data_IF_341684322782
#
_entry.id   IF_341684322782
#
_cell.length_a   1.000
_cell.length_b   1.000
_cell.length_c   1.000
_cell.angle_alpha   90.00
_cell.angle_beta   90.00
_cell.angle_gamma   90.00
#
_symmetry.space_group_name_H-M   'P 1'
#
loop_
_entity.id
_entity.type
_entity.pdbx_description
1 polymer ?
#
# COMPACT_ATOMS: atom_id res chain seq x y z
N UNK A 1 -25.25 -8.86 40.55
CA UNK A 1 -24.51 -9.75 39.29
C UNK A 1 -23.07 -8.92 39.35
N UNK A 2 -23.27 -7.79 38.45
CA UNK A 2 -22.28 -7.04 38.13
C UNK A 2 -21.18 -6.84 39.35
N UNK A 3 -21.68 -6.27 40.23
CA UNK A 3 -21.03 -6.28 41.69
C UNK A 3 -19.86 -6.85 42.01
N UNK A 4 -20.89 -8.45 41.92
CA UNK A 4 -20.39 -9.60 42.92
C UNK A 4 -19.06 -10.63 41.75
N UNK A 5 -19.26 -10.08 39.92
CA UNK A 5 -18.16 -10.64 39.46
C UNK A 5 -17.07 -9.68 39.56
N UNK A 6 -17.55 -8.09 39.40
CA UNK A 6 -15.91 -7.36 39.67
C UNK A 6 -15.37 -7.47 41.01
N UNK A 7 -16.03 -7.70 42.09
CA UNK A 7 -15.14 -8.35 43.32
C UNK A 7 -14.42 -9.61 43.55
N UNK A 8 -14.99 -10.72 43.13
CA UNK A 8 -14.55 -11.81 42.71
C UNK A 8 -13.63 -11.95 41.67
N UNK A 9 -13.52 -11.23 40.38
CA UNK A 9 -12.53 -11.49 39.49
C UNK A 9 -11.49 -10.89 39.81
N UNK A 10 -11.62 -9.46 40.42
CA UNK A 10 -10.31 -8.67 40.50
C UNK A 10 -9.38 -9.46 41.45
N UNK A 11 -9.15 -10.23 42.17
CA UNK A 11 -8.20 -11.19 43.15
C UNK A 11 -7.98 -12.15 41.74
N UNK A 12 -8.34 -12.60 41.70
CA UNK A 12 -7.98 -13.59 40.21
C UNK A 12 -7.10 -12.85 39.24
N UNK A 13 -7.55 -11.94 38.89
CA UNK A 13 -6.47 -11.37 37.83
C UNK A 13 -5.07 -11.05 38.13
N UNK A 14 -4.33 -11.47 39.32
CA UNK A 14 -2.90 -10.87 40.13
C UNK A 14 -2.94 -12.83 39.70
N UNK A 15 -3.37 -13.66 39.60
CA UNK A 15 -2.96 -14.65 39.64
C UNK A 15 -1.88 -15.03 38.93
N UNK A 16 -1.03 -16.11 38.55
CA UNK A 16 -0.41 -16.95 37.47
C UNK A 16 -0.77 -17.77 36.91
N UNK A 17 -1.69 -17.15 35.82
CA UNK A 17 -2.34 -18.48 34.59
C UNK A 17 -1.77 -19.29 34.19
N UNK A 18 -0.45 -19.29 33.62
CA UNK A 18 0.55 -19.78 33.02
C UNK A 18 0.46 -21.45 33.33
N UNK A 19 0.58 -21.85 34.75
CA UNK A 19 0.32 -23.04 35.41
C UNK A 19 -0.81 -23.76 34.65
N UNK A 20 -1.92 -22.85 34.58
CA UNK A 20 -3.20 -23.81 34.02
C UNK A 20 -2.80 -24.62 32.84
N UNK A 21 -3.66 -26.02 32.74
CA UNK A 21 -3.46 -26.39 31.22
C UNK A 21 -4.28 -25.75 30.21
N UNK A 22 -3.29 -25.86 28.48
CA UNK A 22 -4.32 -25.10 27.69
C UNK A 22 -5.61 -25.69 27.13
N UNK A 23 -5.87 -27.38 27.79
CA UNK A 23 -7.37 -28.11 27.76
C UNK A 23 -7.90 -27.27 28.81
N UNK A 24 -7.93 -26.73 30.08
CA UNK A 24 -8.61 -26.48 30.89
C UNK A 24 -8.84 -25.19 30.32
N UNK A 25 -8.02 -23.86 30.05
CA UNK A 25 -8.22 -23.03 29.43
C UNK A 25 -9.19 -22.90 28.50
N UNK A 26 -9.08 -24.02 27.27
CA UNK A 26 -10.17 -24.13 26.10
C UNK A 26 -11.67 -24.36 26.64
N UNK A 27 -11.44 -25.00 27.71
CA UNK A 27 -13.01 -25.36 27.59
C UNK A 27 -13.82 -24.23 28.33
N UNK A 28 -12.69 -23.03 28.82
CA UNK A 28 -13.35 -22.18 30.06
C UNK A 28 -13.80 -21.13 28.65
N UNK A 29 -12.78 -21.42 27.63
CA UNK A 29 -12.99 -20.27 26.81
C UNK A 29 -14.37 -21.09 25.73
N UNK A 30 -14.80 -22.19 25.62
CA UNK A 30 -15.67 -22.59 24.74
C UNK A 30 -17.22 -22.41 25.84
N UNK A 31 -17.06 -22.93 27.38
CA UNK A 31 -18.35 -22.13 27.96
C UNK A 31 -18.13 -20.98 27.85
N UNK A 32 -17.54 -20.00 27.62
CA UNK A 32 -17.69 -18.19 27.52
C UNK A 32 -18.45 -18.61 26.45
N UNK A 33 -17.76 -18.99 25.17
CA UNK A 33 -18.20 -18.48 23.98
C UNK A 33 -20.02 -19.06 23.75
N UNK A 34 -20.23 -20.43 24.34
CA UNK A 34 -21.75 -20.61 24.47
C UNK A 34 -22.72 -20.03 25.56
N UNK A 35 -21.95 -19.08 25.99
CA UNK A 35 -23.14 -18.61 26.72
C UNK A 35 -22.86 -16.84 26.77
N UNK A 36 -21.96 -16.32 26.11
CA UNK A 36 -21.80 -14.55 25.53
C UNK A 36 -22.88 -14.35 24.93
N UNK A 37 -23.76 -13.01 25.32
CA UNK A 37 -24.63 -12.54 24.58
C UNK A 37 -23.51 -11.56 23.69
N UNK A 38 -22.94 -12.14 22.05
CA UNK A 38 -21.92 -11.50 21.44
C UNK A 38 -22.49 -10.04 20.96
N UNK A 39 -24.00 -10.02 20.45
CA UNK A 39 -24.47 -8.41 20.37
C UNK A 39 -24.00 -7.35 21.60
N UNK A 40 -23.91 -7.67 22.86
CA UNK A 40 -23.84 -6.69 24.04
C UNK A 40 -22.01 -6.91 24.05
N UNK A 41 -21.50 -7.81 23.62
CA UNK A 41 -20.12 -7.57 23.04
C UNK A 41 -19.50 -6.86 22.14
N UNK A 42 -19.99 -6.91 20.70
CA UNK A 42 -20.26 -5.88 19.89
C UNK A 42 -20.17 -4.70 20.14
N UNK A 43 -21.02 -4.11 20.74
CA UNK A 43 -21.20 -2.94 21.09
C UNK A 43 -20.16 -2.12 22.22
N UNK A 44 -18.75 -3.23 22.54
CA UNK A 44 -17.93 -2.64 23.28
C UNK A 44 -17.92 -2.06 24.24
N UNK A 45 -19.68 -1.72 25.37
CA UNK A 45 -19.85 -1.50 26.30
C UNK A 45 -19.78 -1.90 28.03
N UNK A 46 -19.22 -1.08 28.33
CA UNK A 46 -19.05 -1.51 29.82
C UNK A 46 -19.96 -2.85 30.20
N UNK A 47 -19.71 -3.72 30.97
CA UNK A 47 -20.58 -4.78 31.20
C UNK A 47 -20.51 -6.45 31.45
N UNK A 48 -21.19 -7.39 32.04
CA UNK A 48 -20.92 -8.61 32.60
C UNK A 48 -19.91 -9.48 31.04
N UNK A 49 -20.98 -9.63 30.15
CA UNK A 49 -19.93 -9.65 29.09
C UNK A 49 -18.35 -9.47 28.82
N UNK A 50 -18.28 -7.97 29.25
CA UNK A 50 -16.96 -7.40 28.79
C UNK A 50 -15.91 -7.85 30.07
N UNK A 51 -16.57 -7.54 31.11
CA UNK A 51 -15.67 -8.47 32.34
C UNK A 51 -15.24 -9.55 32.21
N UNK A 52 -16.18 -10.68 31.82
CA UNK A 52 -16.08 -12.01 31.59
C UNK A 52 -14.81 -12.49 30.51
N UNK A 53 -15.07 -11.34 29.02
CA UNK A 53 -13.74 -11.56 27.91
C UNK A 53 -12.90 -11.04 28.84
N UNK A 54 -12.63 -10.36 29.66
CA UNK A 54 -11.01 -9.22 29.96
C UNK A 54 -10.67 -10.59 31.25
N UNK A 55 -11.24 -11.09 31.43
CA UNK A 55 -10.83 -12.22 32.89
C UNK A 55 -10.31 -13.79 31.38
N UNK A 56 -10.94 -13.89 30.86
CA UNK A 56 -10.55 -15.08 29.73
C UNK A 56 -9.53 -14.51 28.98
N UNK A 57 -9.46 -13.32 28.92
CA UNK A 57 -7.72 -12.58 28.24
C UNK A 57 -7.04 -13.10 29.06
N UNK A 58 -7.03 -12.95 30.48
CA UNK A 58 -5.91 -12.93 31.51
C UNK A 58 -5.72 -14.53 31.45
N UNK A 59 -6.79 -15.48 31.62
CA UNK A 59 -6.25 -16.85 31.39
C UNK A 59 -5.87 -16.92 30.11
N UNK A 60 -6.06 -16.49 28.90
CA UNK A 60 -5.13 -17.29 27.44
C UNK A 60 -3.89 -16.18 27.61
N UNK A 61 -3.62 -15.64 28.33
CA UNK A 61 -2.06 -14.66 28.81
C UNK A 61 -1.93 -14.00 27.63
N UNK A 62 -3.27 -13.12 27.46
CA UNK A 62 -2.94 -12.20 26.53
C UNK A 62 -2.44 -10.95 26.97
N UNK A 63 -1.88 -10.60 27.73
CA UNK A 63 -1.41 -9.28 28.59
C UNK A 63 -0.39 -9.51 28.93
N UNK A 64 0.71 -10.54 28.77
CA UNK A 64 1.93 -10.62 28.89
C UNK A 64 2.31 -11.30 27.88
N UNK A 65 3.89 -10.76 27.63
CA UNK A 65 5.13 -11.88 27.03
C UNK A 65 4.92 -13.24 27.58
N UNK A 66 4.18 -13.92 26.98
CA UNK A 66 4.04 -15.68 27.68
C UNK A 66 5.05 -16.40 27.26
N UNK A 67 5.06 -17.85 27.67
CA UNK A 67 5.81 -18.82 27.25
C UNK A 67 5.36 -19.39 26.08
N UNK A 68 6.12 -20.26 25.54
CA UNK A 68 5.91 -21.36 23.77
C UNK A 68 4.10 -22.18 24.72
N UNK A 69 3.82 -22.23 25.96
CA UNK A 69 2.21 -22.72 26.20
C UNK A 69 1.53 -21.77 26.24
N UNK A 70 1.87 -20.67 26.17
CA UNK A 70 0.78 -19.58 25.92
C UNK A 70 0.53 -18.87 24.67
N UNK A 71 1.31 -19.34 23.92
CA UNK A 71 0.95 -19.28 22.33
C UNK A 71 -0.20 -19.98 22.08
N UNK A 72 -0.36 -21.63 22.55
CA UNK A 72 -1.81 -22.57 22.21
C UNK A 72 -3.19 -21.66 22.68
N UNK A 73 -2.67 -20.92 24.23
CA UNK A 73 -4.15 -20.32 24.72
C UNK A 73 -4.77 -19.67 23.87
N UNK A 74 -3.51 -18.48 23.80
CA UNK A 74 -3.77 -17.06 23.31
C UNK A 74 -4.33 -17.36 21.23
N UNK A 75 -4.19 -18.44 20.91
CA UNK A 75 -4.74 -18.80 19.52
C UNK A 75 -6.11 -18.85 19.44
N UNK A 76 -6.16 -20.47 20.98
CA UNK A 76 -7.56 -20.71 21.03
C UNK A 76 -8.37 -19.28 21.13
N UNK A 77 -8.10 -18.41 22.02
CA UNK A 77 -8.74 -17.17 22.61
C UNK A 77 -8.91 -16.23 21.29
N UNK A 78 -8.03 -15.72 20.26
CA UNK A 78 -8.51 -14.98 19.32
C UNK A 78 -9.33 -15.78 18.25
N UNK A 79 -9.13 -17.16 17.97
CA UNK A 79 -10.15 -18.36 17.02
C UNK A 79 -11.63 -18.03 17.84
N UNK A 80 -11.39 -18.03 19.46
CA UNK A 80 -12.92 -18.17 19.83
C UNK A 80 -13.80 -16.73 19.63
N UNK A 81 -12.98 -15.20 19.75
CA UNK A 81 -13.17 -14.31 19.81
C UNK A 81 -13.79 -14.15 17.57
N UNK A 82 -12.68 -14.77 16.86
CA UNK A 82 -13.40 -14.35 15.33
C UNK A 82 -14.63 -15.37 15.53
N UNK A 83 -14.12 -16.65 15.89
CA UNK A 83 -15.90 -17.55 15.62
C UNK A 83 -16.99 -16.67 16.69
N UNK A 84 -16.98 -15.80 17.48
CA UNK A 84 -18.17 -15.44 18.01
C UNK A 84 -18.33 -14.40 17.23
N UNK A 85 -17.74 -13.03 16.89
CA UNK A 85 -17.68 -12.28 16.08
C UNK A 85 -18.35 -12.70 14.49
N UNK A 86 -17.49 -13.87 13.81
CA UNK A 86 -18.04 -13.93 12.59
C UNK A 86 -19.61 -14.63 12.23
N UNK A 87 -20.16 -15.31 13.85
CA UNK A 87 -20.95 -15.71 13.80
C UNK A 87 -22.61 -14.25 14.07
N UNK A 88 -22.38 -13.29 14.22
CA UNK A 88 -22.78 -11.94 14.75
C UNK A 88 -22.65 -11.12 13.10
N UNK A 89 -21.93 -10.70 12.49
CA UNK A 89 -21.35 -9.86 11.67
C UNK A 89 -22.76 -9.39 11.00
N UNK A 90 -23.46 -10.49 10.33
CA UNK A 90 -24.61 -10.24 9.29
C UNK A 90 -25.84 -9.32 10.20
N UNK A 91 -26.00 -9.46 11.18
CA UNK A 91 -26.98 -8.74 11.77
C UNK A 91 -26.70 -7.46 12.83
N UNK A 92 -25.02 -7.30 12.67
CA UNK A 92 -24.83 -5.93 13.39
C UNK A 92 -24.93 -4.93 12.54
N UNK A 93 -24.97 -3.68 13.39
CA UNK A 93 -24.93 -2.51 13.12
C UNK A 93 -23.64 -1.93 12.27
N UNK A 94 -23.21 -1.64 11.19
CA UNK A 94 -22.26 -1.10 10.73
C UNK A 94 -21.05 -0.23 11.78
N UNK A 95 -22.02 0.43 12.73
CA UNK A 95 -21.11 1.57 13.70
C UNK A 95 -20.37 0.82 14.27
N UNK A 96 -20.66 -0.46 14.93
CA UNK A 96 -20.53 -1.26 16.34
C UNK A 96 -19.34 -2.03 15.54
N UNK A 97 -19.08 -2.20 14.19
CA UNK A 97 -17.94 -3.32 13.77
C UNK A 97 -16.66 -2.14 13.63
N UNK A 98 -16.57 -0.81 13.65
CA UNK A 98 -15.89 0.25 13.05
C UNK A 98 -14.60 -0.18 13.93
N UNK A 99 -14.74 -0.43 15.25
CA UNK A 99 -13.46 -0.40 16.74
C UNK A 99 -13.38 -1.92 16.11
N UNK A 100 -14.18 -3.02 15.95
CA UNK A 100 -13.87 -4.26 16.27
C UNK A 100 -12.70 -5.05 15.62
N UNK A 101 -12.38 -4.92 14.68
CA UNK A 101 -11.28 -5.40 14.28
C UNK A 101 -9.79 -4.59 15.09
N UNK A 102 -10.01 -3.55 14.79
CA UNK A 102 -8.65 -2.71 15.56
C UNK A 102 -8.49 -3.24 17.32
N UNK A 103 -9.36 -3.40 18.31
CA UNK A 103 -9.36 -3.43 19.49
C UNK A 103 -9.18 -5.13 19.16
N UNK A 104 -9.06 -5.93 18.23
CA UNK A 104 -8.86 -7.51 18.10
C UNK A 104 -7.29 -7.61 18.02
N UNK A 105 -6.89 -6.80 17.11
CA UNK A 105 -5.44 -6.60 16.64
C UNK A 105 -4.30 -5.53 17.70
N UNK A 106 -5.10 -5.07 18.32
CA UNK A 106 -4.00 -4.69 19.52
C UNK A 106 -4.16 -5.29 20.77
N UNK A 107 -5.10 -6.39 21.20
CA UNK A 107 -4.73 -7.31 21.93
C UNK A 107 -3.56 -8.48 21.12
N UNK A 108 -3.48 -8.49 20.37
CA UNK A 108 -2.50 -9.22 19.49
C UNK A 108 -0.95 -8.51 19.77
N UNK A 109 -1.05 -7.52 19.35
CA UNK A 109 0.31 -6.83 19.31
C UNK A 109 1.69 -7.21 20.53
N UNK A 110 0.86 -7.70 21.60
CA UNK A 110 2.17 -7.65 22.72
C UNK A 110 2.71 -9.04 23.25
N UNK A 111 2.08 -10.39 22.15
CA UNK A 111 2.40 -11.23 22.60
C UNK A 111 3.44 -11.82 21.51
N UNK A 112 3.34 -13.75 21.77
CA UNK A 112 4.72 -14.02 20.73
C UNK A 112 3.71 -14.77 19.90
N UNK A 113 4.79 -14.55 18.79
CA UNK A 113 4.18 -15.05 17.47
C UNK A 113 2.96 -14.20 16.98
N UNK A 114 3.03 -12.69 16.84
CA UNK A 114 2.03 -12.07 16.72
C UNK A 114 1.35 -12.34 15.07
N UNK A 115 2.33 -12.81 13.90
CA UNK A 115 1.69 -12.88 12.80
C UNK A 115 0.36 -13.87 12.79
N UNK A 116 0.84 -14.80 13.38
CA UNK A 116 -0.08 -16.04 13.77
C UNK A 116 -1.85 -15.75 14.12
N UNK A 117 -1.74 -14.80 14.94
CA UNK A 117 -2.55 -14.20 16.20
C UNK A 117 -3.13 -13.20 15.50
N UNK A 118 -2.36 -12.20 14.59
CA UNK A 118 -3.05 -11.42 13.65
C UNK A 118 -3.40 -11.90 12.23
N UNK A 119 -2.89 -12.91 11.67
CA UNK A 119 -3.46 -13.49 10.66
C UNK A 119 -5.00 -13.99 11.27
N UNK A 120 -5.36 -14.32 12.42
CA UNK A 120 -6.13 -14.88 12.68
C UNK A 120 -7.31 -14.07 12.74
N UNK A 121 -6.83 -13.03 13.29
CA UNK A 121 -7.61 -11.34 13.59
C UNK A 121 -8.18 -11.25 12.53
N UNK A 122 -6.93 -11.05 11.01
CA UNK A 122 -7.77 -10.65 9.82
C UNK A 122 -8.40 -11.19 8.89
N UNK A 123 -8.68 -12.76 9.56
CA UNK A 123 -9.80 -13.59 9.15
C UNK A 123 -10.89 -13.42 8.72
N UNK A 124 -11.35 -11.95 9.94
CA UNK A 124 -12.75 -12.14 10.33
C UNK A 124 -13.33 -10.80 9.00
N UNK A 125 -12.15 -10.57 8.37
CA UNK A 125 -12.57 -9.77 6.67
C UNK A 125 -13.17 -10.73 6.26
N UNK A 126 -13.02 -11.79 5.87
CA UNK A 126 -13.53 -13.13 5.13
C UNK A 126 -15.17 -13.39 5.38
N UNK A 127 -15.21 -12.93 6.55
CA UNK A 127 -16.88 -13.61 7.23
C UNK A 127 -17.54 -13.09 6.77
N UNK A 128 -17.31 -11.78 5.82
CA UNK A 128 -18.35 -10.39 5.24
C UNK A 128 -18.62 -10.94 4.05
N UNK A 129 -19.68 -10.76 4.06
CA UNK A 129 -20.20 -10.56 2.14
C UNK A 129 -19.44 -9.40 1.57
N UNK A 130 -18.74 -9.97 0.12
CA UNK A 130 -18.34 -8.93 -0.19
C UNK A 130 -18.92 -7.59 -0.83
N UNK A 131 -18.45 -6.54 -0.30
CA UNK A 131 -19.27 -5.03 -0.41
C UNK A 131 -20.41 -5.03 0.29
N UNK A 132 -20.65 -5.71 1.27
CA UNK A 132 -21.13 -5.17 2.50
C UNK A 132 -20.96 -4.35 3.37
N UNK A 133 -21.85 -3.62 4.04
CA UNK A 133 -21.69 -2.20 4.56
C UNK A 133 -20.76 -2.90 6.14
N UNK A 134 -20.80 -3.94 6.77
CA UNK A 134 -20.41 -4.52 7.68
C UNK A 134 -18.68 -5.20 7.22
N UNK A 135 -18.53 -5.08 5.89
CA UNK A 135 -17.09 -5.37 5.29
C UNK A 135 -16.19 -4.32 5.11
N UNK A 136 -17.39 -2.71 4.68
CA UNK A 136 -16.73 -1.72 4.68
C UNK A 136 -16.13 -1.28 6.01
N UNK A 137 -17.21 -1.17 6.94
CA UNK A 137 -17.00 -0.76 8.77
C UNK A 137 -15.55 -1.43 9.24
N UNK A 138 -14.78 -2.57 9.07
CA UNK A 138 -14.07 -3.09 9.55
C UNK A 138 -13.10 -2.51 9.10
N UNK A 139 -13.26 -2.43 7.81
CA UNK A 139 -11.57 -2.13 7.03
C UNK A 139 -11.86 -0.24 7.52
N UNK A 140 -13.07 0.67 7.63
CA UNK A 140 -13.05 1.79 7.65
C UNK A 140 -12.21 1.89 9.22
N UNK A 141 -12.62 0.86 9.90
CA UNK A 141 -12.26 0.23 11.50
C UNK A 141 -10.11 0.44 11.19
N UNK A 142 -9.79 -0.52 10.27
CA UNK A 142 -9.05 -0.98 10.23
C UNK A 142 -7.47 0.44 9.82
N UNK A 143 -8.30 1.27 8.52
CA UNK A 143 -7.56 1.99 7.91
C UNK A 143 -6.66 3.28 9.27
N UNK A 144 -7.36 3.60 10.43
CA UNK A 144 -7.06 4.76 10.95
C UNK A 144 -6.09 4.19 12.49
N UNK A 145 -6.07 2.90 12.54
CA UNK A 145 -5.51 2.24 13.54
C UNK A 145 -3.99 1.72 12.68
N UNK A 146 -4.02 1.22 11.32
CA UNK A 146 -2.63 1.46 10.94
C UNK A 146 -1.93 2.79 10.47
N UNK A 147 -2.41 3.95 9.98
CA UNK A 147 -1.98 5.09 10.16
C UNK A 147 -1.35 5.07 11.75
N UNK A 148 -2.33 5.37 12.99
CA UNK A 148 -1.61 5.43 14.29
C UNK A 148 -0.09 4.74 14.23
N UNK A 149 -0.06 3.36 13.71
CA UNK A 149 0.91 2.76 13.70
C UNK A 149 2.27 2.95 12.31
N UNK A 150 2.19 4.31 11.77
CA UNK A 150 3.09 4.42 10.69
C UNK A 150 4.75 4.14 11.24
N UNK A 151 5.29 3.91 10.44
CA UNK A 151 6.96 3.40 10.48
C UNK A 151 6.70 2.45 11.60
N UNK A 152 5.81 1.68 11.90
CA UNK A 152 6.25 0.89 13.23
C UNK A 152 6.44 -0.63 12.95
N UNK A 153 7.12 -1.49 13.11
CA UNK A 153 7.87 -2.92 12.36
C UNK A 153 6.32 -3.64 12.74
N UNK A 154 5.47 -3.79 13.41
CA UNK A 154 4.22 -4.67 13.39
C UNK A 154 3.36 -4.85 12.48
N UNK A 155 3.48 -3.57 11.36
CA UNK A 155 2.71 -3.22 10.18
C UNK A 155 3.54 -4.26 9.47
N UNK A 156 4.73 -4.68 9.20
CA UNK A 156 5.30 -5.84 8.14
C UNK A 156 4.43 -7.06 8.74
N UNK A 157 4.52 -7.62 10.19
CA UNK A 157 3.66 -8.40 10.90
C UNK A 157 2.46 -8.71 10.25
N UNK A 158 1.52 -7.09 10.29
CA UNK A 158 0.58 -7.24 10.02
C UNK A 158 0.07 -7.80 8.29
N UNK A 159 1.10 -7.03 7.50
CA UNK A 159 1.24 -7.36 6.32
C UNK A 159 1.44 -8.83 5.89
N UNK A 160 2.60 -9.66 6.49
CA UNK A 160 2.84 -11.06 6.65
C UNK A 160 1.49 -11.63 6.81
N UNK A 161 0.93 -11.45 7.93
CA UNK A 161 -0.30 -12.28 8.10
C UNK A 161 -1.38 -12.04 7.02
N UNK A 162 -1.44 -10.97 6.62
CA UNK A 162 -2.72 -10.81 6.00
C UNK A 162 -2.28 -11.55 4.63
N UNK A 163 -1.01 -11.51 3.96
CA UNK A 163 -0.83 -12.63 2.72
C UNK A 163 -0.89 -14.00 2.93
N UNK A 164 -1.09 -14.22 4.06
CA UNK A 164 -1.06 -15.99 4.54
C UNK A 164 -2.81 -15.99 4.98
N UNK A 165 -3.64 -15.14 5.76
CA UNK A 165 -4.69 -15.90 6.11
C UNK A 165 -5.62 -14.73 5.56
N UNK A 166 -5.65 -13.84 4.71
CA UNK A 166 -6.92 -13.47 4.36
C UNK A 166 -7.23 -14.07 2.86
N UNK A 167 -8.38 -14.82 2.66
CA UNK A 167 -8.94 -15.34 1.50
C UNK A 167 -9.31 -14.23 0.60
N UNK A 168 -10.04 -13.38 0.84
CA UNK A 168 -10.43 -12.36 -0.01
C UNK A 168 -9.43 -11.68 -0.94
N UNK A 169 -9.29 -11.99 -2.25
CA UNK A 169 -8.69 -10.88 -2.87
C UNK A 169 -8.80 -9.50 -2.64
N UNK A 170 -9.94 -9.08 -2.88
CA UNK A 170 -10.24 -7.73 -2.35
C UNK A 170 -9.76 -6.90 -1.32
N UNK A 171 -9.79 -7.56 -0.30
CA UNK A 171 -9.20 -7.20 1.01
C UNK A 171 -7.94 -7.77 1.14
N UNK A 172 -7.76 -8.50 0.64
CA UNK A 172 -5.87 -8.52 0.93
C UNK A 172 -4.81 -7.76 -0.03
N UNK A 173 -5.56 -7.04 -0.83
CA UNK A 173 -4.98 -6.04 -1.98
C UNK A 173 -5.19 -4.46 -1.18
N UNK A 174 -6.42 -4.31 -0.86
CA UNK A 174 -6.61 -3.39 0.48
C UNK A 174 -5.89 -3.39 1.58
N UNK A 175 -5.45 -4.44 2.33
CA UNK A 175 -5.31 -4.12 3.67
C UNK A 175 -3.21 -4.14 3.02
N UNK A 176 -2.82 -4.62 2.54
CA UNK A 176 -1.35 -4.91 1.74
C UNK A 176 -1.42 -3.37 1.56
N UNK A 177 -1.47 -2.52 0.56
CA UNK A 177 -1.34 -1.31 0.18
C UNK A 177 -1.45 0.01 1.16
N UNK A 178 -2.87 -0.75 2.03
CA UNK A 178 -2.83 0.46 3.47
C UNK A 178 -1.80 -0.09 4.63
N UNK A 179 -1.41 -0.95 4.53
CA UNK A 179 -0.48 -1.42 5.26
C UNK A 179 1.30 -0.62 5.03
N UNK A 180 1.40 -1.41 3.67
CA UNK A 180 2.78 -0.36 2.67
C UNK A 180 2.65 1.01 2.46
N UNK A 181 1.21 1.38 2.47
CA UNK A 181 1.12 3.10 2.94
C UNK A 181 1.99 3.70 4.66
N UNK A 182 1.31 3.07 5.38
CA UNK A 182 1.49 3.97 6.69
C UNK A 182 2.93 3.44 6.86
N UNK A 183 3.26 1.97 6.89
CA UNK A 183 5.05 1.72 6.98
C UNK A 183 5.61 2.64 5.95
N UNK A 184 5.77 2.68 5.20
CA UNK A 184 6.81 3.64 3.95
C UNK A 184 6.41 5.41 4.39
N UNK A 185 5.50 5.69 4.98
CA UNK A 185 5.43 6.97 4.71
C UNK A 185 5.89 7.11 6.32
N UNK A 186 5.64 6.21 7.47
CA UNK A 186 6.42 6.93 8.88
C UNK A 186 7.97 6.27 9.16
N UNK A 187 8.47 5.48 8.47
CA UNK A 187 9.52 4.76 8.61
C UNK A 187 11.13 6.05 8.17
N UNK A 188 11.72 6.07 9.51
CA UNK A 188 12.81 6.45 9.21
C UNK A 188 13.99 5.68 8.84
N UNK A 189 14.29 4.42 8.39
CA UNK A 189 15.33 3.59 8.51
C UNK A 189 15.88 4.38 6.51
N UNK A 190 17.17 4.09 6.99
CA UNK A 190 18.10 4.73 5.91
C UNK A 190 17.35 4.59 4.53
N UNK A 191 17.26 3.04 4.41
CA UNK A 191 16.63 2.63 2.98
C UNK A 191 15.33 2.60 2.94
N UNK A 192 14.65 3.57 3.68
CA UNK A 192 12.98 3.94 3.62
C UNK A 192 12.34 2.48 4.13
N UNK A 193 12.81 1.87 4.82
CA UNK A 193 12.40 0.69 5.04
C UNK A 193 11.86 -0.76 3.77
N UNK A 194 12.08 -0.28 2.64
CA UNK A 194 12.09 -0.85 1.40
C UNK A 194 12.37 -2.11 1.28
N UNK A 195 13.44 -3.16 1.88
CA UNK A 195 13.68 -4.02 1.91
C UNK A 195 13.26 -5.03 2.91
N UNK A 196 12.61 -3.91 4.00
CA UNK A 196 11.99 -4.92 5.18
C UNK A 196 10.02 -5.19 4.29
N UNK A 197 9.81 -4.06 3.42
CA UNK A 197 8.70 -4.13 3.68
C UNK A 197 8.84 -5.16 1.88
N UNK A 198 9.63 -5.69 0.89
CA UNK A 198 9.46 -6.50 0.23
C UNK A 198 9.99 -8.14 0.65
N UNK A 199 11.06 -8.32 1.82
CA UNK A 199 10.86 -9.10 2.75
C UNK A 199 9.53 -10.03 3.83
N UNK A 200 8.54 -8.86 4.24
CA UNK A 200 6.98 -8.89 4.48
C UNK A 200 6.42 -9.82 3.49
N UNK A 201 6.55 -8.98 2.35
CA UNK A 201 5.77 -10.05 1.28
C UNK A 201 5.67 -11.25 1.00
N UNK A 202 4.58 -11.78 1.57
CA UNK A 202 4.37 -13.00 1.32
C UNK A 202 3.22 -13.20 -0.72
N UNK A 203 4.33 -13.40 -1.54
CA UNK A 203 3.09 -13.47 -2.72
C UNK A 203 1.91 -14.83 -2.71
N UNK A 204 0.97 -14.39 -3.11
CA UNK A 204 -0.11 -15.42 -3.17
C UNK A 204 -0.22 -15.73 -4.63
N UNK A 205 0.36 -16.95 -4.74
CA UNK A 205 1.18 -17.86 -5.66
C UNK A 205 0.09 -18.48 -6.62
N UNK A 206 -1.34 -19.20 -5.70
CA UNK A 206 -2.03 -19.60 -6.11
C UNK A 206 -3.30 -18.69 -6.77
N UNK A 207 -3.17 -17.38 -6.51
CA UNK A 207 -4.16 -16.19 -6.95
C UNK A 207 -3.45 -15.22 -7.48
N UNK A 208 -2.35 -15.16 -7.81
CA UNK A 208 -1.11 -14.03 -8.36
C UNK A 208 -2.02 -13.79 -9.49
N UNK A 209 -2.76 -14.20 -10.59
CA UNK A 209 -3.11 -12.96 -11.64
C UNK A 209 -4.71 -12.58 -10.97
N UNK A 210 -5.16 -12.70 -10.09
CA UNK A 210 -6.56 -12.31 -9.55
C UNK A 210 -5.97 -10.97 -8.60
N UNK A 211 -4.88 -11.46 -8.23
CA UNK A 211 -4.23 -10.66 -7.17
C UNK A 211 -3.30 -9.54 -8.01
N UNK A 212 -2.94 -9.72 -8.85
CA UNK A 212 -2.04 -7.99 -9.47
C UNK A 212 -3.26 -8.20 -10.15
N UNK A 213 -4.62 -7.97 -10.94
CA UNK A 213 -5.44 -7.50 -11.54
C UNK A 213 -6.41 -6.33 -10.57
N UNK A 214 -6.27 -7.02 -9.17
CA UNK A 214 -7.54 -6.31 -8.39
C UNK A 214 -5.99 -5.12 -7.47
N UNK A 215 -4.98 -5.21 -8.00
CA UNK A 215 -3.83 -4.43 -7.78
C UNK A 215 -4.29 -3.35 -8.92
N UNK A 216 -4.47 -3.38 -9.80
CA UNK A 216 -4.74 -2.02 -11.06
C UNK A 216 -6.42 -1.89 -10.24
N UNK A 217 -7.16 -3.00 -10.46
CA UNK A 217 -8.39 -1.88 -9.88
C UNK A 217 -8.97 -1.33 -8.64
N UNK A 218 -7.80 -1.69 -7.74
CA UNK A 218 -7.73 -0.51 -6.36
C UNK A 218 -6.86 0.35 -6.78
N UNK A 219 -6.16 0.64 -7.36
CA UNK A 219 -5.08 1.99 -7.54
C UNK A 219 -3.57 1.33 -6.60
N UNK A 220 -3.57 0.19 -6.23
CA UNK A 220 -2.59 -0.88 -5.47
C UNK A 220 -0.85 -0.31 -6.03
N UNK A 221 -0.56 1.19 -6.00
CA UNK A 221 0.52 0.83 -6.61
C UNK A 221 1.75 1.11 -5.71
N UNK A 222 1.72 0.41 -3.99
CA UNK A 222 3.17 0.21 -3.50
C UNK A 222 3.16 -1.07 -3.81
N UNK A 223 1.89 -1.76 -3.73
CA UNK A 223 1.91 -3.20 -4.00
C UNK A 223 2.30 -3.89 -5.17
N UNK A 224 1.93 -3.18 -6.12
CA UNK A 224 2.68 -3.43 -7.51
C UNK A 224 4.22 -3.36 -7.26
N UNK A 225 4.83 -2.11 -6.71
CA UNK A 225 5.60 -1.78 -6.81
C UNK A 225 6.56 -2.94 -6.19
N UNK A 226 6.19 -3.40 -4.96
CA UNK A 226 6.58 -3.78 -3.77
C UNK A 226 7.00 -5.68 -4.42
N UNK A 227 5.73 -5.96 -5.29
CA UNK A 227 5.84 -7.63 -5.66
C UNK A 227 6.88 -6.91 -7.23
N UNK A 228 7.44 -6.32 -7.82
CA UNK A 228 8.40 -6.28 -9.04
C UNK A 228 9.41 -5.97 -8.20
N UNK A 229 9.84 -5.32 -7.14
CA UNK A 229 11.06 -5.40 -6.45
C UNK A 229 11.39 -6.82 -5.54
N UNK A 230 10.32 -7.49 -5.26
CA UNK A 230 10.09 -9.24 -4.76
C UNK A 230 10.87 -9.55 -6.17
N UNK A 231 10.27 -9.69 -7.24
CA UNK A 231 10.51 -10.48 -8.57
C UNK A 231 12.09 -10.17 -8.98
N UNK A 232 12.53 -9.23 -9.02
CA UNK A 232 13.95 -8.70 -9.38
C UNK A 232 15.12 -9.54 -9.35
N UNK A 233 14.96 -9.88 -7.90
CA UNK A 233 16.36 -10.43 -7.50
C UNK A 233 16.20 -11.89 -8.22
N UNK A 234 15.00 -12.49 -8.41
CA UNK A 234 14.61 -13.95 -8.70
C UNK A 234 14.59 -14.03 -10.53
N UNK A 235 14.55 -12.64 -11.26
CA UNK A 235 15.10 -12.66 -12.68
C UNK A 235 16.66 -13.69 -12.89
N UNK A 236 16.38 -14.51 -13.77
CA UNK A 236 17.75 -14.93 -14.24
C UNK A 236 18.17 -15.07 -15.53
N UNK A 237 17.07 -13.96 -16.51
CA UNK A 237 17.78 -13.32 -17.46
C UNK A 237 17.87 -11.69 -17.54
N UNK A 238 18.09 -11.43 -18.63
CA UNK A 238 17.23 -9.90 -19.13
C UNK A 238 15.83 -10.26 -19.92
N UNK A 239 15.88 -11.31 -20.42
CA UNK A 239 14.05 -11.58 -20.80
C UNK A 239 12.87 -11.67 -19.66
N UNK A 240 13.55 -12.30 -18.68
CA UNK A 240 12.49 -12.05 -17.37
C UNK A 240 12.43 -10.74 -16.65
N UNK A 241 13.16 -10.19 -16.99
CA UNK A 241 13.64 -9.02 -16.35
C UNK A 241 12.66 -7.81 -17.35
N UNK A 242 12.58 -7.96 -18.56
CA UNK A 242 11.43 -7.32 -20.00
C UNK A 242 10.07 -7.88 -19.37
N UNK A 243 9.65 -9.07 -19.67
CA UNK A 243 8.33 -9.92 -19.03
C UNK A 243 8.02 -8.09 -18.05
N UNK A 244 8.94 -8.27 -16.46
CA UNK A 244 8.67 -7.84 -15.95
C UNK A 244 8.65 -5.87 -16.13
N UNK A 245 9.33 -5.17 -17.10
CA UNK A 245 8.88 -3.91 -17.14
C UNK A 245 7.81 -4.06 -18.34
N UNK A 246 7.98 -4.97 -19.19
CA UNK A 246 6.36 -4.59 -19.82
C UNK A 246 5.07 -4.96 -19.01
N UNK A 247 4.78 -5.76 -17.79
CA UNK A 247 4.16 -5.39 -16.76
C UNK A 247 4.29 -4.42 -16.44
N UNK A 248 5.21 -4.25 -15.74
CA UNK A 248 4.88 -2.81 -14.88
C UNK A 248 4.96 -1.09 -16.29
N UNK A 249 5.04 -1.25 -17.30
CA UNK A 249 4.79 -0.47 -18.50
C UNK A 249 2.96 -0.46 -18.61
N UNK A 250 2.53 -1.68 -18.56
CA UNK A 250 0.70 -1.96 -18.73
C UNK A 250 0.10 -0.97 -17.46
N UNK A 251 1.01 -1.85 -16.13
CA UNK A 251 0.68 -1.14 -14.77
C UNK A 251 0.97 0.60 -14.38
N UNK A 252 1.51 0.69 -15.49
CA UNK A 252 1.42 2.74 -15.05
C UNK A 252 0.84 3.40 -16.15
N UNK A 253 0.11 2.94 -17.44
CA UNK A 253 -0.25 2.91 -18.22
C UNK A 253 -1.87 3.26 -17.74
N UNK A 254 -2.16 1.84 -17.20
CA UNK A 254 -3.47 1.68 -16.72
C UNK A 254 -3.89 2.85 -15.36
N UNK A 255 -2.82 2.73 -14.57
CA UNK A 255 -2.86 3.25 -13.32
C UNK A 255 -2.84 5.15 -13.32
N UNK A 256 -2.56 5.62 -14.77
CA UNK A 256 -2.58 6.77 -14.77
C UNK A 256 -4.47 7.05 -15.55
N UNK A 257 -4.80 6.26 -15.90
CA UNK A 257 -6.43 6.09 -16.36
C UNK A 257 -7.51 6.36 -15.09
N UNK A 258 -6.17 5.62 -13.67
CA UNK A 258 -7.55 5.38 -12.49
C UNK A 258 -6.75 6.11 -11.66
N UNK A 259 -5.56 7.08 -12.09
CA UNK A 259 -5.27 7.90 -11.10
C UNK A 259 -6.68 9.14 -10.51
N UNK A 260 -7.56 9.47 -9.69
CA UNK A 260 -8.26 10.25 -8.92
C UNK A 260 -8.48 11.08 -8.02
N UNK A 261 -6.95 10.71 -7.54
CA UNK A 261 -6.32 11.27 -5.71
C UNK A 261 -5.04 12.04 -5.78
N UNK A 262 -4.86 13.12 -5.37
CA UNK A 262 -3.54 13.79 -5.11
C UNK A 262 -2.80 12.10 -3.83
N UNK A 263 -3.43 11.89 -3.44
CA UNK A 263 -2.47 10.58 -2.78
C UNK A 263 -2.30 9.96 -3.13
N UNK A 264 -2.47 9.48 -4.79
CA UNK A 264 -1.80 7.87 -5.27
C UNK A 264 -0.95 8.99 -6.16
N UNK A 265 -0.76 10.14 -6.29
CA UNK A 265 0.25 10.63 -7.24
C UNK A 265 1.33 10.21 -7.09
N UNK A 266 2.67 10.26 -5.57
CA UNK A 266 4.08 9.99 -5.19
C UNK A 266 3.73 8.34 -5.08
N UNK A 267 2.80 8.11 -5.42
CA UNK A 267 3.16 6.05 -5.77
C UNK A 267 3.36 5.60 -7.09
N UNK A 268 2.52 6.49 -8.09
CA UNK A 268 2.71 6.42 -9.36
C UNK A 268 4.34 6.78 -9.88
N UNK A 269 4.36 7.99 -9.40
CA UNK A 269 6.17 8.36 -9.28
C UNK A 269 7.38 7.17 -9.17
N UNK A 270 6.70 6.90 -8.14
CA UNK A 270 7.63 5.58 -8.06
C UNK A 270 7.52 4.65 -8.77
N UNK A 271 6.69 4.15 -9.81
CA UNK A 271 6.24 2.78 -10.77
C UNK A 271 7.16 3.44 -11.90
N UNK A 272 6.90 5.18 -12.39
CA UNK A 272 7.42 5.87 -13.41
C UNK A 272 9.06 5.64 -13.05
N UNK A 273 9.70 5.95 -12.02
CA UNK A 273 11.59 5.70 -11.62
C UNK A 273 11.74 4.65 -11.46
N UNK A 274 11.08 3.33 -11.35
CA UNK A 274 11.31 2.21 -11.22
C UNK A 274 11.65 1.95 -13.17
N UNK A 275 10.28 2.11 -13.45
CA UNK A 275 10.00 1.44 -15.37
C UNK A 275 11.18 2.62 -16.03
N UNK A 276 11.46 3.68 -15.62
CA UNK A 276 12.34 4.49 -16.23
C UNK A 276 13.85 3.54 -15.95
N UNK A 277 14.08 3.21 -15.14
CA UNK A 277 15.65 2.45 -14.14
C UNK A 277 15.73 0.90 -15.03
N UNK A 278 14.65 0.27 -15.34
CA UNK A 278 14.49 -0.75 -15.73
C UNK A 278 14.27 -0.93 -17.15
N UNK A 279 14.18 0.32 -17.90
CA UNK A 279 14.15 1.07 -19.46
C UNK A 279 15.57 0.66 -19.95
N UNK A 280 16.53 2.12 -19.08
CA UNK A 280 17.48 2.00 -19.47
C UNK A 280 18.91 0.52 -19.17
N UNK A 281 18.44 -0.57 -18.11
CA UNK A 281 19.44 -1.46 -18.21
C UNK A 281 18.59 -2.22 -19.33
N UNK A 282 17.99 -1.94 -20.17
CA UNK A 282 17.68 -3.19 -21.31
C UNK A 282 17.73 -2.53 -22.22
N UNK A 283 17.96 -0.96 -22.56
CA UNK A 283 18.84 -0.31 -23.67
C UNK A 283 20.51 -0.42 -23.03
N UNK A 284 21.21 -0.55 -21.81
CA UNK A 284 22.37 -1.09 -22.15
C UNK A 284 22.63 -1.92 -22.53
N UNK A 285 22.07 -3.31 -21.87
CA UNK A 285 22.80 -4.61 -21.70
C UNK A 285 21.31 -5.78 -22.24
N UNK A 286 20.24 -5.40 -22.97
CA UNK A 286 19.24 -6.15 -23.61
C UNK A 286 19.49 -6.26 -25.28
N UNK A 287 18.40 -6.97 -26.14
CA UNK A 287 18.84 -7.49 -26.77
C UNK A 287 17.61 -6.36 -28.31
N UNK A 288 16.60 -6.21 -27.79
CA UNK A 288 15.81 -5.01 -28.03
C UNK A 288 14.97 -3.54 -28.19
N UNK A 289 16.29 -2.85 -28.30
CA UNK A 289 16.25 -1.46 -27.78
C UNK A 289 14.89 -1.04 -28.85
N UNK A 290 14.94 -1.48 -29.66
CA UNK A 290 13.30 -0.97 -30.48
C UNK A 290 11.93 -1.64 -29.90
N UNK A 291 11.99 -2.60 -28.76
CA UNK A 291 10.76 -2.52 -27.92
C UNK A 291 10.71 -1.57 -26.87
N UNK A 292 12.13 -1.57 -26.34
CA UNK A 292 11.67 -0.34 -25.00
C UNK A 292 11.78 1.20 -25.87
N UNK A 293 12.38 1.07 -26.75
CA UNK A 293 12.09 2.68 -27.44
C UNK A 293 10.03 2.62 -28.01
N UNK A 294 9.58 1.77 -28.34
CA UNK A 294 7.68 1.29 -28.31
C UNK A 294 7.28 1.62 -27.02
N UNK A 295 7.94 1.33 -25.93
CA UNK A 295 7.13 0.84 -24.35
C UNK A 295 7.77 2.64 -24.05
N UNK A 296 8.79 3.07 -24.27
CA UNK A 296 8.83 4.45 -23.53
C UNK A 296 8.22 5.46 -24.60
N UNK A 297 7.78 5.36 -26.06
CA UNK A 297 7.14 5.92 -26.43
C UNK A 297 5.43 5.86 -26.14
N UNK A 298 4.84 4.96 -25.47
CA UNK A 298 3.74 4.83 -25.07
C UNK A 298 3.56 5.26 -23.66
N UNK A 299 4.18 5.06 -23.31
CA UNK A 299 4.57 5.80 -21.51
C UNK A 299 4.58 7.77 -21.67
N UNK A 300 5.24 7.89 -22.77
CA UNK A 300 5.71 9.45 -23.00
C UNK A 300 3.43 10.02 -23.40
N UNK A 301 3.03 8.81 -24.49
CA UNK A 301 1.72 9.42 -24.61
C UNK A 301 0.83 9.35 -23.44
N UNK A 302 1.14 8.27 -22.42
CA UNK A 302 -0.31 7.92 -21.36
C UNK A 302 0.67 9.47 -20.55
N UNK A 303 1.27 9.81 -20.60
CA UNK A 303 1.50 11.03 -19.37
C UNK A 303 1.30 11.91 -20.32
N UNK A 304 1.30 12.26 -21.24
CA UNK A 304 0.56 13.18 -22.06
C UNK A 304 -0.78 13.60 -21.86
N UNK A 305 -1.23 12.47 -22.06
CA UNK A 305 -2.86 12.53 -21.94
C UNK A 305 -3.30 13.15 -19.98
N UNK A 306 -2.41 12.28 -19.17
CA UNK A 306 -2.78 12.55 -17.42
C UNK A 306 -1.97 13.99 -16.81
N UNK A 307 -1.14 14.58 -18.52
CA UNK A 307 -1.11 16.11 -18.36
C UNK A 307 -1.53 17.03 -18.62
N UNK A 308 -2.63 16.96 -18.86
CA UNK A 308 -4.20 17.92 -20.04
C UNK A 308 -4.43 18.53 -18.42
N UNK A 309 -4.97 19.59 -18.54
CA UNK A 309 -5.38 20.51 -17.54
C UNK A 309 -7.02 20.36 -17.80
N UNK A 310 -7.61 20.11 -18.87
CA UNK A 310 -8.66 19.40 -18.89
C UNK A 310 -8.95 17.67 -19.89
N UNK A 311 -9.42 16.83 -19.42
CA UNK A 311 -10.00 16.05 -20.74
C UNK A 311 -10.95 16.34 -21.47
N UNK A 312 -9.72 16.75 -22.62
CA UNK A 312 -10.53 16.63 -23.90
C UNK A 312 -11.04 15.56 -24.93
N UNK A 313 -11.64 14.78 -24.19
CA UNK A 313 -12.11 13.78 -25.14
C UNK A 313 -13.35 13.94 -24.77
N UNK A 314 -13.90 13.57 -26.45
CA UNK A 314 -15.01 13.36 -26.91
C UNK A 314 -15.90 15.01 -27.37
N UNK A 315 -16.88 14.75 -27.68
CA UNK A 315 -17.29 16.05 -28.51
C UNK A 315 -17.85 17.53 -27.62
N UNK A 316 -17.85 17.42 -26.21
CA UNK A 316 -17.69 18.38 -25.69
C UNK A 316 -15.90 18.92 -25.28
N UNK A 317 -15.12 18.02 -24.79
CA UNK A 317 -14.11 18.16 -24.67
C UNK A 317 -13.45 18.89 -26.37
N UNK A 318 -13.65 18.44 -27.22
CA UNK A 318 -12.92 19.41 -28.27
C UNK A 318 -13.92 21.12 -28.28
N UNK A 319 -15.10 21.54 -27.87
CA UNK A 319 -15.68 22.69 -27.82
C UNK A 319 -14.81 23.25 -26.14
N UNK A 320 -14.47 23.17 -25.52
CA UNK A 320 -13.43 23.30 -24.20
C UNK A 320 -14.40 23.19 -22.87
N UNK A 321 -15.55 22.97 -23.14
CA UNK A 321 -16.39 21.87 -21.85
C UNK A 321 -15.35 20.90 -21.24
N UNK A 322 -14.18 20.48 -21.54
CA UNK A 322 -13.56 19.33 -20.88
C UNK A 322 -13.83 19.17 -19.41
N UNK A 323 -13.81 17.91 -18.76
CA UNK A 323 -13.25 18.10 -17.30
C UNK A 323 -12.75 18.33 -16.83
N UNK A 324 -12.36 18.96 -15.48
CA UNK A 324 -10.93 19.50 -15.36
C UNK A 324 -10.35 17.95 -14.56
N UNK A 325 -8.78 17.89 -14.94
CA UNK A 325 -8.42 16.86 -14.41
C UNK A 325 -8.50 17.13 -12.88
N UNK A 326 -8.20 15.82 -12.28
CA UNK A 326 -8.93 15.61 -11.05
C UNK A 326 -6.89 15.27 -10.24
N UNK A 327 -6.29 15.07 -11.12
CA UNK A 327 -4.23 15.39 -10.49
C UNK A 327 -3.97 16.94 -10.40
N UNK A 328 -3.55 16.88 -9.37
CA UNK A 328 -2.08 17.96 -9.14
C UNK A 328 -2.00 18.69 -10.62
N UNK A 329 -1.54 20.44 -10.14
CA UNK A 329 -1.27 21.00 -10.78
C UNK A 329 0.73 20.33 -10.77
N UNK A 330 1.02 19.79 -9.47
CA UNK A 330 2.48 20.11 -9.64
C UNK A 330 2.80 18.35 -10.21
N UNK A 331 2.26 17.62 -10.08
CA UNK A 331 1.71 15.98 -10.68
C UNK A 331 1.77 16.21 -12.20
N UNK A 332 0.69 16.90 -12.96
CA UNK A 332 0.78 17.60 -14.07
C UNK A 332 2.18 17.75 -14.73
N UNK A 333 2.93 18.91 -14.28
CA UNK A 333 3.98 19.50 -14.51
C UNK A 333 5.04 17.95 -14.65
N UNK A 334 5.08 17.08 -13.74
CA UNK A 334 6.23 16.07 -13.33
C UNK A 334 5.62 14.81 -14.87
N UNK A 335 4.38 14.72 -15.01
CA UNK A 335 4.44 14.14 -16.35
C UNK A 335 4.50 14.99 -17.58
N UNK A 336 4.31 16.18 -17.81
CA UNK A 336 4.64 16.96 -19.19
C UNK A 336 6.21 16.99 -19.31
N UNK A 337 7.46 17.06 -18.09
CA UNK A 337 8.63 17.20 -17.99
C UNK A 337 9.17 16.18 -18.41
N UNK A 338 8.67 14.88 -17.94
CA UNK A 338 9.41 13.83 -18.30
C UNK A 338 9.14 13.04 -19.66
N UNK A 339 7.99 13.52 -20.09
CA UNK A 339 7.40 12.70 -21.35
C UNK A 339 8.26 14.09 -22.29
N UNK A 340 7.93 15.22 -21.86
CA UNK A 340 8.95 16.02 -22.77
C UNK A 340 10.56 15.43 -22.68
N UNK A 341 11.10 15.37 -21.74
CA UNK A 341 12.52 14.75 -21.53
C UNK A 341 12.86 13.36 -22.59
N UNK A 342 11.83 12.44 -22.11
CA UNK A 342 11.86 10.91 -22.49
C UNK A 342 12.12 11.03 -24.11
N UNK A 343 10.77 11.81 -24.33
CA UNK A 343 10.67 11.93 -25.75
C UNK A 343 11.77 12.66 -26.93
N UNK A 344 12.25 13.56 -26.28
CA UNK A 344 13.35 14.61 -27.04
C UNK A 344 14.72 13.62 -26.95
N UNK A 345 15.12 12.63 -25.84
CA UNK A 345 16.19 11.50 -26.46
C UNK A 345 15.82 10.12 -26.90
N UNK A 346 14.71 9.70 -27.52
CA UNK A 346 13.77 8.85 -28.25
C UNK A 346 14.37 9.33 -29.90
N UNK A 347 13.97 10.09 -29.57
CA UNK A 347 14.29 10.81 -31.46
C UNK A 347 13.34 12.22 -30.95
N UNK A 348 14.52 13.51 -31.55
CA UNK A 348 14.39 14.82 -31.00
C UNK A 348 14.14 15.48 -32.36
N UNK A 349 13.30 14.64 -33.45
CA UNK A 349 13.03 15.05 -34.49
C UNK A 349 11.53 14.75 -34.62
N UNK A 350 11.17 13.82 -33.93
CA UNK A 350 9.61 13.20 -33.80
C UNK A 350 8.56 14.17 -33.43
N UNK A 351 7.29 14.13 -34.37
CA UNK A 351 6.06 14.88 -33.59
C UNK A 351 5.89 14.90 -32.32
N UNK A 352 6.26 13.30 -31.55
CA UNK A 352 6.28 13.20 -29.95
C UNK A 352 6.70 14.32 -29.50
N UNK A 353 8.31 14.10 -29.39
CA UNK A 353 9.32 15.16 -29.05
C UNK A 353 8.75 17.18 -29.05
N UNK A 354 8.13 17.10 -30.18
CA UNK A 354 8.25 18.36 -30.27
C UNK A 354 6.42 18.67 -29.90
N UNK A 355 5.86 18.16 -29.95
CA UNK A 355 4.71 18.16 -29.38
C UNK A 355 4.67 18.14 -27.53
N UNK A 356 5.59 17.24 -26.89
CA UNK A 356 5.76 17.46 -25.44
C UNK A 356 6.33 18.20 -24.98
N UNK A 357 7.33 18.86 -26.29
CA UNK A 357 7.77 19.96 -25.64
C UNK A 357 7.26 21.24 -25.55
N UNK A 358 6.43 21.30 -26.53
CA UNK A 358 5.50 22.44 -26.84
C UNK A 358 4.51 22.76 -25.37
N UNK A 359 3.87 21.19 -24.66
CA UNK A 359 2.92 20.82 -24.22
C UNK A 359 3.80 21.66 -22.84
N UNK A 360 5.01 21.38 -22.30
CA UNK A 360 6.00 21.87 -21.47
C UNK A 360 6.28 22.96 -21.28
N UNK A 361 6.70 24.05 -22.46
CA UNK A 361 6.58 25.14 -22.61
C UNK A 361 5.07 26.27 -22.58
N UNK A 362 4.42 25.71 -22.61
CA UNK A 362 2.82 26.45 -22.40
C UNK A 362 2.58 26.54 -20.91
N UNK A 363 3.34 25.48 -20.21
CA UNK A 363 2.79 25.88 -18.91
C UNK A 363 3.33 27.27 -18.41
N UNK A 364 4.38 28.20 -18.71
CA UNK A 364 5.33 29.28 -18.39
C UNK A 364 3.97 30.62 -18.60
N UNK A 365 3.22 30.31 -19.40
CA UNK A 365 2.67 31.19 -20.04
C UNK A 365 0.80 31.59 -19.35
N UNK A 366 0.28 29.79 -18.59
CA UNK A 366 -0.51 29.57 -17.91
C UNK A 366 -0.72 29.82 -16.34
N UNK A 367 -1.69 30.45 -15.93
CA UNK A 367 -2.18 31.13 -14.76
C UNK A 367 -1.90 29.94 -13.46
N UNK A 368 -2.47 28.89 -14.07
CA UNK A 368 -2.55 27.56 -13.12
C UNK A 368 -0.68 27.26 -12.57
N UNK A 369 -0.26 27.36 -13.19
CA UNK A 369 1.54 27.24 -13.10
C UNK A 369 2.13 27.92 -12.54
N UNK A 370 1.34 29.45 -12.39
CA UNK A 370 2.37 30.17 -11.62
C UNK A 370 2.99 30.61 -10.34
N UNK A 371 2.31 29.52 -9.38
CA UNK A 371 2.80 28.97 -7.89
C UNK A 371 3.91 28.19 -8.55
N UNK A 372 4.40 27.24 -9.42
CA UNK A 372 5.40 26.18 -10.06
C UNK A 372 6.39 27.24 -10.76
N UNK A 373 6.36 28.69 -11.34
CA UNK A 373 7.35 29.00 -11.94
C UNK A 373 8.18 28.72 -12.23
N UNK A 374 9.15 28.59 -11.04
CA UNK A 374 10.45 28.48 -10.71
C UNK A 374 10.93 26.67 -11.28
N UNK A 375 9.95 26.31 -10.88
CA UNK A 375 9.82 24.19 -11.47
C UNK A 375 9.85 24.15 -12.57
N UNK A 376 8.79 25.01 -13.00
CA UNK A 376 8.47 24.85 -14.63
C UNK A 376 9.65 25.25 -15.44
N UNK A 377 10.52 26.52 -15.50
CA UNK A 377 11.46 27.02 -15.53
C UNK A 377 12.94 25.73 -15.56
N UNK A 378 13.16 25.40 -14.43
CA UNK A 378 14.25 23.85 -13.93
C UNK A 378 14.21 23.05 -14.90
N UNK A 379 12.58 22.69 -14.83
CA UNK A 379 12.72 21.61 -16.07
C UNK A 379 12.86 21.53 -17.10
N UNK A 380 12.24 22.44 -17.77
CA UNK A 380 12.51 23.41 -19.01
C UNK A 380 13.91 23.05 -19.32
N UNK A 381 14.73 23.99 -18.42
CA UNK A 381 16.37 24.22 -18.74
C UNK A 381 17.26 22.55 -18.49
N UNK A 382 16.62 21.18 -17.83
CA UNK A 382 16.95 20.35 -18.15
C UNK A 382 16.71 19.62 -19.36
N UNK A 383 15.66 19.37 -19.87
CA UNK A 383 14.88 19.11 -20.64
C UNK A 383 15.93 19.88 -22.24
N UNK A 384 16.29 20.95 -22.58
CA UNK A 384 16.92 21.58 -23.28
C UNK A 384 18.34 21.39 -22.80
N UNK A 385 18.95 21.01 -21.80
CA UNK A 385 20.26 20.87 -21.54
C UNK A 385 21.24 19.66 -22.59
N UNK A 386 22.08 20.18 -23.47
CA UNK A 386 22.03 19.30 -24.51
C UNK A 386 23.47 18.29 -23.66
N UNK A 387 24.16 18.69 -23.17
CA UNK A 387 24.76 17.59 -22.24
C UNK A 387 23.93 16.21 -21.49
N UNK A 388 23.13 16.26 -21.45
CA UNK A 388 22.05 15.08 -21.00
C UNK A 388 21.70 14.52 -21.78
N UNK A 389 22.38 13.63 -22.89
CA UNK A 389 22.06 13.48 -23.71
C UNK A 389 21.08 12.33 -23.86
N UNK A 390 20.90 11.40 -22.69
CA UNK A 390 20.74 10.03 -22.54
C UNK A 390 19.56 9.35 -21.98
N UNK A 391 18.75 8.74 -21.96
CA UNK A 391 17.76 7.99 -21.22
C UNK A 391 17.73 8.42 -19.64
N UNK A 392 19.03 7.63 -19.46
CA UNK A 392 18.93 7.82 -17.94
C UNK A 392 18.83 9.14 -17.31
N UNK A 393 19.75 10.03 -17.92
CA UNK A 393 19.75 11.41 -17.48
C UNK A 393 17.80 12.36 -16.85
N UNK A 394 17.05 10.82 -17.43
CA UNK A 394 15.60 11.12 -16.68
C UNK A 394 15.35 11.07 -15.35
N UNK A 395 16.57 9.96 -15.21
CA UNK A 395 16.40 9.59 -13.42
C UNK A 395 16.56 10.93 -12.45
N UNK A 396 17.61 12.13 -13.22
CA UNK A 396 18.16 12.71 -12.70
C UNK A 396 17.12 14.35 -12.49
N UNK A 397 15.93 13.92 -13.76
CA UNK A 397 14.65 15.03 -13.80
C UNK A 397 13.99 14.42 -12.92
N UNK A 398 13.97 13.11 -12.93
CA UNK A 398 12.50 12.65 -11.68
C UNK A 398 13.15 12.92 -10.23
N UNK A 399 14.21 12.83 -10.03
CA UNK A 399 14.68 13.29 -8.63
C UNK A 399 14.59 14.64 -8.41
N UNK A 400 14.78 15.34 -8.87
CA UNK A 400 14.69 16.92 -9.13
C UNK A 400 13.34 16.96 -8.88
N UNK A 401 12.54 16.97 -9.76
CA UNK A 401 10.78 17.04 -10.00
C UNK A 401 10.33 16.90 -8.19
N UNK A 402 10.65 15.68 -7.56
CA UNK A 402 10.34 15.06 -7.06
C UNK A 402 10.54 15.78 -5.47
N UNK A 403 12.11 15.46 -5.58
CA UNK A 403 12.32 17.11 -4.29
C UNK A 403 12.08 18.16 -4.19
N UNK A 404 11.68 18.84 -5.37
CA UNK A 404 11.21 20.29 -5.22
C UNK A 404 9.09 20.05 -5.23
N UNK A 405 9.03 19.51 -5.60
CA UNK A 405 6.82 19.14 -5.49
C UNK A 405 6.81 18.49 -4.52
N UNK A 406 6.95 17.07 -3.73
CA UNK A 406 6.69 16.38 -3.25
C UNK A 406 7.62 15.64 -1.89
N UNK A 407 8.29 16.80 -1.47
CA UNK A 407 9.37 17.21 -0.08
C UNK A 407 9.14 16.55 1.02
N UNK A 408 7.82 16.61 1.27
CA UNK A 408 7.29 16.15 2.42
C UNK A 408 7.37 14.23 2.21
N UNK A 409 6.96 13.78 0.99
CA UNK A 409 7.00 12.29 0.99
C UNK A 409 7.97 11.86 0.96
N UNK A 410 7.90 11.32 2.42
CA UNK A 410 8.97 10.13 3.00
C UNK A 410 9.43 8.99 1.84
N UNK A 411 8.12 8.43 1.95
CA UNK A 411 8.53 7.29 0.57
C UNK A 411 8.97 7.71 -0.72
N UNK A 412 9.33 8.60 -1.44
CA UNK A 412 10.24 9.51 -2.15
C UNK A 412 11.35 9.07 -2.42
N UNK A 413 11.98 9.40 -1.32
CA UNK A 413 13.71 9.40 -0.56
C UNK A 413 14.29 8.16 -1.01
N UNK A 414 13.54 7.22 -1.51
CA UNK A 414 14.28 6.01 -2.24
C UNK A 414 14.98 6.21 -3.60
N UNK A 415 14.01 7.06 -4.64
CA UNK A 415 14.50 7.51 -5.62
C UNK A 415 16.18 7.99 -5.64
N UNK A 416 16.78 8.60 -4.82
CA UNK A 416 18.30 9.24 -4.13
C UNK A 416 19.23 8.05 -4.11
N UNK A 417 18.49 6.69 -3.87
CA UNK A 417 18.92 5.64 -3.44
C UNK A 417 19.12 4.87 -4.95
N UNK A 418 18.18 4.74 -5.65
CA UNK A 418 18.07 3.67 -6.82
C UNK A 418 18.65 4.53 -7.60
N UNK A 419 18.92 5.57 -7.68
CA UNK A 419 19.82 6.50 -8.86
C UNK A 419 21.25 6.37 -8.73
N UNK A 420 22.20 5.92 -6.87
CA UNK A 420 23.44 5.40 -6.85
C UNK A 420 23.60 4.19 -7.18
N UNK A 421 22.67 2.95 -7.01
CA UNK A 421 23.19 1.75 -7.10
C UNK A 421 22.58 2.02 -8.89
N UNK A 422 22.13 2.83 -9.73
CA UNK A 422 21.90 2.75 -11.22
C UNK A 422 23.44 3.39 -11.61
N UNK A 423 24.26 4.02 -11.36
CA UNK A 423 25.61 4.79 -11.63
C UNK A 423 26.59 4.59 -11.09
N UNK A 424 27.69 4.24 -11.81
CA UNK A 424 28.58 3.78 -11.87
C UNK A 424 29.75 4.73 -11.21
N UNK A 425 29.98 4.68 -10.05
CA UNK A 425 30.94 5.84 -9.42
C UNK A 425 30.35 6.62 -7.86
N UNK A 426 29.06 5.76 -7.65
CA UNK A 426 28.81 6.49 -6.19
C UNK A 426 29.22 5.70 -4.85
N UNK A 427 30.31 6.12 -4.48
CA UNK A 427 30.67 5.85 -3.12
C UNK A 427 29.49 6.73 -1.66
#
# INVERSE_FOLDING_TARGET
MSTFIATSLGPLREHNWEVVPVNVVWRLQKVFASSCNVHQLLKLSPGIEKTVLEFVATLSCMHRPGSENDSHKQHAFVSTLVGLYSSALDVADAKDLVSLLSHLLDSCENVQGPVVLLGRALSLLDSCQEGSPQAQALVEGLLPWLEARAGQPILLSVLTAACINVASVQQLVRVTEACLTAFLEGTLVDDGGWAHAVTALQVPELTLTNFLEQCICQAAHLTQLIYVLHCLPRCCSLEDEWTLLDQLANWVSRGCATCTSEASEPKLLLLWFKLLVLSVRQLDFGDRPEAVHSLLAKFCSALGTLGEDRDTSGLLGALGMGRRSMVSAAFRLCCRAVAAFVATRLDNSSALANQTLSRLRSLQTSKAYLPLSREVQEALDIVRDASRGAIRDSLHLMNKLVNSLYREKVLLRILVFWQRAVMPGGV
#
